data_IF_164960979791
#
_entry.id   IF_164960979791
#
_cell.length_a   1.000
_cell.length_b   1.000
_cell.length_c   1.000
_cell.angle_alpha   90.00
_cell.angle_beta   90.00
_cell.angle_gamma   90.00
#
_symmetry.space_group_name_H-M   'P 1'
#
loop_
_entity.id
_entity.type
_entity.pdbx_description
1 polymer ?
#
# COMPACT_ATOMS: atom_id res chain seq x y z
N UNK A 1 -16.01 -3.12 -10.81
CA UNK A 1 -16.11 -1.26 -10.28
C UNK A 1 -14.85 -1.61 -9.11
N UNK A 2 -13.69 -2.27 -9.43
CA UNK A 2 -12.88 -2.28 -8.63
C UNK A 2 -11.55 -1.50 -8.81
N UNK A 3 -11.28 -1.19 -9.88
CA UNK A 3 -10.11 -0.34 -10.26
C UNK A 3 -10.09 0.73 -9.79
N UNK A 4 -11.04 1.79 -9.19
CA UNK A 4 -10.95 2.89 -8.65
C UNK A 4 -10.17 3.41 -7.39
N UNK A 5 -9.97 2.35 -6.57
CA UNK A 5 -9.96 2.81 -4.89
C UNK A 5 -8.50 2.31 -4.83
N UNK A 6 -7.64 2.33 -5.55
CA UNK A 6 -5.88 2.41 -5.41
C UNK A 6 -5.21 1.38 -4.74
N UNK A 7 -6.35 0.26 -4.90
CA UNK A 7 -5.72 -1.23 -4.84
C UNK A 7 -4.61 -1.32 -6.14
N UNK A 8 -3.24 -1.68 -6.09
CA UNK A 8 -2.77 -2.07 -7.41
C UNK A 8 -3.71 -2.84 -8.45
N UNK A 9 -3.23 -3.26 -9.79
CA UNK A 9 -3.78 -4.05 -10.71
C UNK A 9 -4.42 -5.29 -9.79
N UNK A 10 -5.71 -5.34 -9.84
CA UNK A 10 -5.89 -6.73 -9.44
C UNK A 10 -5.08 -8.05 -9.83
N UNK A 11 -4.71 -8.54 -8.84
CA UNK A 11 -4.04 -10.08 -9.40
C UNK A 11 -4.79 -11.08 -9.43
N UNK A 12 -4.60 -11.24 -10.70
CA UNK A 12 -5.82 -12.61 -11.40
C UNK A 12 -5.68 -13.77 -10.23
N UNK A 13 -7.12 -14.28 -10.31
CA UNK A 13 -7.07 -15.64 -10.02
C UNK A 13 -6.28 -16.68 -10.31
N UNK A 14 -5.43 -17.10 -9.81
CA UNK A 14 -4.71 -18.67 -10.48
C UNK A 14 -2.93 -17.89 -10.83
N UNK A 15 -2.42 -16.57 -10.77
CA UNK A 15 -1.06 -16.47 -10.70
C UNK A 15 -0.55 -17.03 -9.41
N UNK A 16 1.09 -17.09 -9.72
CA UNK A 16 1.71 -17.66 -9.43
C UNK A 16 1.81 -17.11 -7.39
N UNK A 17 1.92 -17.38 -6.83
CA UNK A 17 2.25 -17.04 -5.53
C UNK A 17 3.30 -15.82 -5.16
N UNK A 18 4.33 -16.06 -5.90
CA UNK A 18 5.46 -15.10 -5.82
C UNK A 18 4.54 -13.54 -6.67
N UNK A 19 4.33 -13.87 -7.50
CA UNK A 19 3.81 -12.56 -8.68
C UNK A 19 3.55 -11.40 -7.66
N UNK A 20 2.62 -11.96 -6.63
CA UNK A 20 2.46 -10.46 -5.44
C UNK A 20 3.57 -9.98 -5.05
N UNK A 21 4.71 -11.03 -4.19
CA UNK A 21 5.64 -10.76 -3.80
C UNK A 21 6.85 -10.04 -4.32
N UNK A 22 6.98 -9.81 -5.45
CA UNK A 22 7.32 -9.55 -6.34
C UNK A 22 6.92 -8.21 -6.92
N UNK A 23 5.73 -7.98 -7.00
CA UNK A 23 5.50 -6.54 -7.26
C UNK A 23 5.14 -5.90 -5.85
N UNK A 24 4.65 -6.21 -4.76
CA UNK A 24 5.38 -5.78 -3.66
C UNK A 24 6.74 -4.95 -3.19
N UNK A 25 8.13 -5.70 -3.67
CA UNK A 25 9.32 -5.66 -3.48
C UNK A 25 9.75 -4.62 -4.46
N UNK A 26 8.80 -4.35 -6.32
CA UNK A 26 9.12 -3.71 -6.84
C UNK A 26 8.93 -2.56 -6.16
N UNK A 27 7.45 -2.11 -5.97
CA UNK A 27 6.81 -1.32 -5.21
C UNK A 27 7.68 -0.51 -4.16
N UNK A 28 8.67 -1.34 -3.38
CA UNK A 28 9.47 -0.95 -2.33
C UNK A 28 10.57 -0.44 -2.69
N UNK A 29 11.20 -1.08 -4.14
CA UNK A 29 12.33 -0.97 -4.27
C UNK A 29 12.24 0.72 -5.07
N UNK A 30 11.13 0.60 -5.91
CA UNK A 30 10.62 2.32 -7.03
C UNK A 30 10.88 3.08 -5.36
N UNK A 31 10.16 2.88 -4.27
CA UNK A 31 9.86 4.03 -3.30
C UNK A 31 11.77 4.35 -2.81
N UNK A 32 12.13 3.29 -2.31
CA UNK A 32 13.74 3.62 -2.29
C UNK A 32 14.59 4.33 -3.43
N UNK A 33 14.26 4.20 -4.01
CA UNK A 33 14.62 4.59 -5.37
C UNK A 33 14.34 6.68 -4.95
N UNK A 34 13.15 6.59 -4.21
CA UNK A 34 13.00 8.02 -4.51
C UNK A 34 11.98 8.75 -4.68
N UNK A 35 11.16 7.41 -5.80
CA UNK A 35 10.34 8.38 -6.83
C UNK A 35 8.76 7.67 -6.07
N UNK A 36 7.83 8.82 -6.21
CA UNK A 36 6.62 8.46 -5.75
C UNK A 36 6.50 7.62 -4.53
N UNK A 37 7.18 8.05 -3.32
CA UNK A 37 6.89 6.95 -2.25
C UNK A 37 6.17 7.12 -1.53
N UNK A 38 5.46 7.53 -1.18
CA UNK A 38 4.59 7.25 -0.21
C UNK A 38 3.01 6.53 -1.21
N UNK A 39 2.62 6.52 -2.60
CA UNK A 39 2.20 5.85 -3.43
C UNK A 39 2.96 4.60 -3.51
N UNK A 40 3.77 4.49 -3.83
CA UNK A 40 4.44 3.05 -4.01
C UNK A 40 4.40 2.17 -2.66
N UNK A 41 5.09 2.79 -1.31
CA UNK A 41 4.90 2.13 -0.05
C UNK A 41 3.53 1.86 0.60
N UNK A 42 1.91 2.32 -0.20
CA UNK A 42 0.85 2.01 0.04
C UNK A 42 0.52 0.85 -0.90
N UNK A 43 1.27 0.58 -2.02
CA UNK A 43 0.79 -0.15 -3.03
C UNK A 43 1.34 -1.43 -2.51
N UNK A 44 3.02 -1.59 -2.64
CA UNK A 44 3.73 -2.37 -1.33
C UNK A 44 2.79 -3.00 -0.20
N UNK A 45 2.83 -2.05 0.93
CA UNK A 45 1.87 -2.76 1.82
C UNK A 45 0.40 -3.24 1.52
N UNK A 46 -0.37 -2.64 0.65
CA UNK A 46 -1.67 -3.42 0.33
C UNK A 46 -1.55 -4.66 -0.68
N UNK A 47 -0.18 -4.92 -1.07
CA UNK A 47 0.18 -5.83 -1.83
C UNK A 47 0.18 -7.30 -0.69
N UNK A 48 1.01 -6.90 0.22
CA UNK A 48 1.12 -7.61 1.10
C UNK A 48 0.53 -8.49 1.94
N UNK A 49 -0.86 -6.96 1.97
CA UNK A 49 -2.22 -7.31 3.20
C UNK A 49 -3.22 -8.60 2.23
N UNK A 50 -2.86 -8.26 1.24
CA UNK A 50 -3.85 -8.83 0.23
C UNK A 50 -3.42 -10.10 0.07
N UNK A 51 -1.71 -10.26 -0.12
CA UNK A 51 -1.18 -11.78 -0.21
C UNK A 51 -1.16 -12.93 0.69
N UNK A 52 -1.76 -12.46 2.31
CA UNK A 52 -1.96 -13.10 2.83
C UNK A 52 -2.92 -13.94 3.82
N UNK A 53 -4.87 -13.79 3.33
CA UNK A 53 -5.91 -14.47 3.10
C UNK A 53 -5.57 -15.27 1.73
N UNK A 54 -4.88 -15.16 0.90
CA UNK A 54 -4.40 -16.34 -0.35
C UNK A 54 -3.43 -17.38 0.15
N UNK A 55 -2.65 -17.11 1.63
CA UNK A 55 -1.72 -17.77 1.96
C UNK A 55 -0.46 -18.05 0.66
N UNK A 56 -0.22 -16.67 -0.07
CA UNK A 56 0.83 -16.48 -1.20
C UNK A 56 2.00 -16.64 -0.44
N UNK A 57 1.90 -15.36 0.79
CA UNK A 57 3.52 -15.31 1.44
C UNK A 57 3.74 -16.82 1.73
N UNK A 58 3.25 -17.40 2.76
CA UNK A 58 3.61 -19.09 3.64
C UNK A 58 3.92 -19.72 2.03
N UNK A 59 3.82 -19.28 0.83
CA UNK A 59 4.37 -20.29 -0.13
C UNK A 59 5.30 -19.76 -0.93
N UNK A 60 5.54 -18.56 -0.97
CA UNK A 60 6.81 -18.09 -1.44
C UNK A 60 8.50 -18.22 -0.84
N UNK A 61 9.15 -18.29 -1.86
CA UNK A 61 10.50 -18.66 -1.41
C UNK A 61 11.46 -17.93 -0.36
N UNK A 62 12.03 -18.47 0.22
CA UNK A 62 12.43 -17.54 1.66
C UNK A 62 13.73 -16.67 0.65
N UNK A 63 13.91 -16.92 -0.34
CA UNK A 63 14.87 -15.28 -1.05
C UNK A 63 14.18 -14.25 -1.27
N UNK A 64 13.07 -15.04 -1.81
CA UNK A 64 12.01 -13.67 -2.54
C UNK A 64 11.37 -12.75 -0.86
N UNK A 65 11.52 -13.71 0.00
CA UNK A 65 10.75 -13.20 1.42
C UNK A 65 12.09 -11.98 2.05
N UNK A 66 13.10 -12.93 1.75
CA UNK A 66 14.36 -11.83 1.93
C UNK A 66 14.89 -10.84 1.33
N UNK A 67 14.32 -10.92 -0.19
CA UNK A 67 14.85 -9.65 -1.07
C UNK A 67 13.67 -8.32 -0.86
N UNK A 68 12.73 -9.03 -0.59
CA UNK A 68 10.89 -7.92 0.12
C UNK A 68 11.27 -6.96 1.23
N UNK A 69 11.79 -8.17 2.21
CA UNK A 69 12.22 -7.79 3.57
C UNK A 69 13.53 -6.31 3.38
N UNK A 70 14.23 -6.77 2.52
CA UNK A 70 15.22 -5.85 2.17
C UNK A 70 14.83 -4.49 1.59
N UNK A 71 14.19 -4.60 0.29
CA UNK A 71 13.43 -3.67 0.04
C UNK A 71 12.73 -2.96 0.46
N UNK A 72 11.80 -3.34 1.85
CA UNK A 72 10.82 -2.45 2.63
C UNK A 72 11.78 -1.63 3.73
N UNK A 73 13.07 -2.82 4.38
CA UNK A 73 14.48 -1.72 4.88
C UNK A 73 14.66 -0.31 4.36
N UNK A 74 15.01 -0.68 3.16
CA UNK A 74 15.67 0.32 2.19
C UNK A 74 14.71 1.26 2.02
N UNK A 75 13.53 0.82 1.89
CA UNK A 75 12.36 2.54 1.79
C UNK A 75 12.19 2.91 3.11
N UNK A 76 12.43 2.62 4.24
CA UNK A 76 11.92 3.34 5.39
C UNK A 76 12.79 4.51 5.49
N UNK A 77 13.97 4.55 5.25
CA UNK A 77 15.03 6.18 5.27
C UNK A 77 14.49 7.28 4.16
N UNK A 78 14.24 6.71 2.91
CA UNK A 78 13.55 7.62 1.89
C UNK A 78 11.83 7.90 2.37
N UNK A 79 11.44 7.02 2.93
CA UNK A 79 9.91 7.39 3.27
C UNK A 79 9.95 8.59 4.23
N UNK A 80 10.62 8.56 5.52
CA UNK A 80 10.63 9.37 6.42
C UNK A 80 11.34 10.14 5.65
N UNK A 81 12.22 10.74 4.89
CA UNK A 81 12.61 11.80 4.57
C UNK A 81 11.87 12.80 4.04
N UNK A 82 10.60 12.06 3.38
CA UNK A 82 9.34 12.10 2.42
C UNK A 82 8.01 12.22 2.48
N UNK A 83 7.82 12.28 3.84
CA UNK A 83 6.67 11.78 4.55
C UNK A 83 5.55 13.05 4.12
N UNK A 84 4.28 12.23 3.60
CA UNK A 84 3.20 13.17 3.31
C UNK A 84 2.68 14.07 4.71
N UNK A 85 2.50 15.32 4.93
CA UNK A 85 1.81 16.07 5.74
C UNK A 85 0.56 15.32 6.27
N UNK A 86 0.82 15.45 7.61
CA UNK A 86 -0.11 14.75 8.50
C UNK A 86 0.03 12.97 9.00
N UNK A 87 1.35 12.52 8.22
CA UNK A 87 1.17 11.08 8.81
C UNK A 87 2.62 11.65 9.63
N UNK A 88 2.63 10.68 11.12
CA UNK A 88 3.61 10.36 11.69
C UNK A 88 4.85 9.60 11.55
N UNK A 89 6.11 10.29 12.17
CA UNK A 89 7.25 9.34 11.79
C UNK A 89 7.00 8.19 12.60
N UNK A 90 6.72 7.92 13.84
CA UNK A 90 5.96 7.06 14.73
C UNK A 90 5.29 5.86 14.00
N UNK A 91 3.97 6.25 13.84
CA UNK A 91 3.34 5.68 12.79
C UNK A 91 3.61 4.56 11.45
N UNK A 92 5.04 5.28 10.72
CA UNK A 92 5.63 5.05 9.47
C UNK A 92 6.79 4.01 9.56
N UNK A 93 7.57 4.73 10.73
CA UNK A 93 8.54 3.38 11.37
C UNK A 93 8.11 2.38 12.09
N UNK A 94 6.85 2.31 12.69
CA UNK A 94 5.93 0.99 13.55
C UNK A 94 5.41 0.25 11.91
N UNK A 95 4.52 0.53 11.18
CA UNK A 95 3.86 -0.11 10.10
C UNK A 95 4.92 -0.62 8.92
N UNK A 96 5.96 0.26 9.17
CA UNK A 96 6.93 -0.70 7.95
C UNK A 96 7.82 -1.64 8.51
N UNK A 97 8.33 -1.22 9.96
CA UNK A 97 9.48 -2.26 10.54
C UNK A 97 8.42 -3.80 10.83
N UNK A 98 6.72 -3.24 10.73
CA UNK A 98 6.15 -4.52 11.01
C UNK A 98 5.71 -5.34 9.83
N UNK A 99 5.96 -4.47 8.83
CA UNK A 99 5.98 -5.33 7.49
C UNK A 99 7.29 -6.17 7.48
N UNK A 100 8.31 -5.79 7.45
CA UNK A 100 9.57 -6.19 7.59
C UNK A 100 9.56 -7.27 8.77
N UNK A 101 8.91 -7.44 9.71
CA UNK A 101 9.21 -8.80 10.60
C UNK A 101 8.43 -9.65 10.25
N UNK A 102 7.25 -9.11 9.72
CA UNK A 102 6.14 -9.98 9.20
C UNK A 102 6.86 -11.20 7.95
N UNK A 103 7.49 -10.39 6.88
CA UNK A 103 8.40 -10.77 5.88
C UNK A 103 9.12 -12.19 6.31
N UNK A 104 10.01 -11.44 7.67
CA UNK A 104 11.23 -12.32 8.36
C UNK A 104 10.52 -13.59 9.45
N UNK A 105 9.17 -13.16 9.61
CA UNK A 105 8.71 -13.95 10.66
C UNK A 105 7.97 -15.28 9.70
N UNK A 106 7.84 -15.03 8.57
CA UNK A 106 7.20 -16.13 7.26
C UNK A 106 8.77 -16.70 7.17
N UNK A 107 9.73 -16.20 6.81
CA UNK A 107 10.70 -16.76 6.33
C UNK A 107 11.67 -17.93 7.13
N UNK A 108 11.44 -17.21 8.52
CA UNK A 108 12.00 -17.89 9.59
C UNK A 108 11.01 -17.92 10.77
N UNK A 109 10.23 -19.30 10.24
CA UNK A 109 9.25 -19.06 11.61
C UNK A 109 9.22 -19.81 12.71
N UNK A 110 9.25 -19.03 13.90
CA UNK A 110 9.90 -19.57 15.09
C UNK A 110 9.65 -21.33 15.45
N UNK A 111 10.43 -21.70 16.16
CA UNK A 111 10.85 -23.36 16.10
C UNK A 111 9.70 -23.60 17.47
N UNK A 112 9.16 -23.95 17.20
CA UNK A 112 7.89 -25.10 18.36
C UNK A 112 6.54 -24.45 17.86
N UNK A 113 6.07 -25.11 19.65
CA UNK A 113 4.32 -24.55 18.89
C UNK A 113 4.21 -23.59 18.86
N UNK A 114 3.08 -22.66 18.19
CA UNK A 114 2.95 -21.44 17.69
C UNK A 114 2.12 -21.05 18.72
N UNK A 115 1.95 -20.55 20.37
CA UNK A 115 1.19 -19.94 21.19
C UNK A 115 0.39 -18.75 20.37
N UNK A 116 -0.49 -18.75 21.88
CA UNK A 116 -1.87 -17.79 21.50
C UNK A 116 -1.26 -16.39 21.54
N UNK A 117 -0.61 -16.04 22.06
CA UNK A 117 0.59 -14.80 21.98
C UNK A 117 0.99 -14.76 20.80
N UNK A 118 1.50 -15.70 20.04
CA UNK A 118 2.50 -15.39 18.96
C UNK A 118 1.57 -14.85 17.82
N UNK A 119 0.00 -15.37 17.78
CA UNK A 119 -0.92 -14.67 16.77
C UNK A 119 -1.47 -13.60 17.42
N UNK A 120 -1.65 -13.29 18.35
CA UNK A 120 -1.82 -11.90 18.55
C UNK A 120 -1.19 -11.23 18.67
N UNK A 121 0.12 -11.10 18.47
CA UNK A 121 1.32 -10.41 18.07
C UNK A 121 1.45 -10.22 16.50
N UNK A 122 1.58 -11.26 16.01
CA UNK A 122 1.58 -11.31 14.47
C UNK A 122 0.13 -10.51 13.78
N UNK A 123 -1.22 -10.36 14.47
CA UNK A 123 -2.00 -9.60 14.16
C UNK A 123 -1.68 -8.12 14.72
N UNK A 124 -1.58 -7.84 15.74
CA UNK A 124 -0.95 -6.52 15.91
C UNK A 124 0.09 -6.03 14.32
N UNK A 125 1.14 -6.54 14.58
CA UNK A 125 1.52 -6.71 13.15
C UNK A 125 0.93 -5.91 12.28
N UNK A 126 0.07 -6.82 11.57
CA UNK A 126 -0.59 -6.24 10.26
C UNK A 126 -1.20 -5.18 10.76
N UNK A 127 -1.92 -5.15 12.01
CA UNK A 127 -2.59 -3.86 12.41
C UNK A 127 -2.14 -2.13 11.77
N UNK A 128 -0.87 -2.58 12.28
CA UNK A 128 -0.04 -1.77 11.98
C UNK A 128 1.02 -1.54 10.88
N UNK A 129 0.75 -1.93 10.09
CA UNK A 129 0.65 -2.33 8.62
C UNK A 129 -0.23 -1.44 7.91
N UNK A 130 -1.41 -2.25 7.96
CA UNK A 130 -2.71 -1.53 7.51
C UNK A 130 -3.11 0.19 7.67
N UNK A 131 -2.67 0.05 9.08
CA UNK A 131 -3.09 1.21 9.86
C UNK A 131 -2.08 2.31 8.82
N UNK A 132 -0.68 2.35 8.89
CA UNK A 132 0.14 2.92 7.88
C UNK A 132 -0.13 3.49 6.45
N UNK A 133 -0.94 1.95 5.83
CA UNK A 133 -1.59 1.56 4.09
C UNK A 133 -2.25 2.81 3.98
N UNK A 134 -3.44 2.95 5.45
CA UNK A 134 -4.73 3.55 5.12
C UNK A 134 -4.38 5.85 5.66
N UNK A 135 -3.23 5.87 6.57
CA UNK A 135 -2.62 6.84 6.63
C UNK A 135 -2.53 7.37 5.33
N UNK A 136 -0.92 6.50 4.57
CA UNK A 136 -0.48 7.36 3.75
C UNK A 136 -1.33 7.43 2.83
N UNK A 137 -2.21 6.44 2.05
CA UNK A 137 -3.01 6.58 1.09
C UNK A 137 -3.69 7.69 1.04
N UNK A 138 -4.41 8.03 2.64
CA UNK A 138 -5.13 9.28 2.83
C UNK A 138 -4.62 10.39 2.23
N UNK A 139 -3.12 10.45 2.66
CA UNK A 139 -2.71 11.80 3.00
C UNK A 139 -2.24 11.87 1.33
N UNK A 140 -1.73 11.02 0.44
CA UNK A 140 -1.83 10.92 -0.97
C UNK A 140 -2.77 11.56 -1.54
N UNK A 141 -3.72 11.23 -1.14
CA UNK A 141 -5.50 11.35 -1.64
C UNK A 141 -5.61 12.81 -1.49
N UNK A 142 -5.24 13.26 -0.33
CA UNK A 142 -5.44 14.73 0.12
C UNK A 142 -4.35 15.28 -0.74
N UNK A 143 -3.22 15.44 -1.12
CA UNK A 143 -2.46 16.01 -1.65
C UNK A 143 -2.80 15.70 -3.31
N UNK A 144 -3.13 14.94 -3.98
CA UNK A 144 -3.41 14.64 -5.19
C UNK A 144 -5.04 15.79 -5.65
N UNK A 145 -5.74 16.21 -4.58
CA UNK A 145 -7.04 16.91 -4.43
C UNK A 145 -6.67 18.34 -4.21
N UNK A 146 -5.80 18.69 -3.76
CA UNK A 146 -5.14 20.12 -3.60
C UNK A 146 -4.78 20.37 -4.77
N UNK A 147 -3.47 19.54 -5.52
CA UNK A 147 -2.84 20.06 -6.64
C UNK A 147 -3.60 19.75 -8.03
N UNK A 148 -4.76 19.31 -7.86
CA UNK A 148 -5.56 19.44 -8.89
C UNK A 148 -6.55 20.23 -8.31
N UNK A 149 -6.61 21.19 -7.79
CA UNK A 149 -7.67 22.33 -7.26
C UNK A 149 -8.70 21.53 -6.62
N UNK A 150 -9.58 22.72 -5.90
CA UNK A 150 -10.24 22.30 -4.67
C UNK A 150 -11.36 21.81 -5.14
N UNK A 151 -11.65 20.57 -4.36
CA UNK A 151 -12.81 19.31 -4.58
C UNK A 151 -14.23 20.23 -5.45
N UNK A 152 -14.55 21.16 -4.73
CA UNK A 152 -15.70 22.00 -4.57
C UNK A 152 -15.60 22.65 -6.18
N UNK A 153 -14.67 23.53 -6.79
CA UNK A 153 -14.50 24.49 -7.75
C UNK A 153 -14.38 23.35 -8.72
N UNK A 154 -14.01 21.94 -8.92
CA UNK A 154 -13.93 21.53 -10.01
C UNK A 154 -15.27 20.39 -9.66
N UNK A 155 -16.10 19.95 -8.49
CA UNK A 155 -17.37 19.88 -8.76
C UNK A 155 -18.10 20.60 -9.70
N UNK A 156 -17.98 22.23 -9.15
CA UNK A 156 -18.74 23.31 -9.75
C UNK A 156 -18.69 23.04 -11.38
N UNK A 157 -17.26 22.77 -11.65
CA UNK A 157 -16.80 23.51 -13.24
C UNK A 157 -17.44 22.23 -13.99
N UNK A 158 -17.42 20.55 -13.41
CA UNK A 158 -18.04 19.87 -14.09
C UNK A 158 -19.78 19.85 -13.93
N UNK A 159 -20.38 20.09 -13.21
CA UNK A 159 -21.17 20.24 -12.98
C UNK A 159 -22.49 21.81 -14.13
N UNK A 160 -21.33 22.51 -14.37
CA UNK A 160 -21.45 23.58 -15.26
C UNK A 160 -21.39 22.98 -16.63
N UNK A 161 -19.99 21.97 -17.25
CA UNK A 161 -20.14 21.46 -18.12
C UNK A 161 -21.04 20.88 -18.40
N UNK A 162 -21.99 19.71 -17.71
CA UNK A 162 -23.20 19.06 -17.67
C UNK A 162 -24.19 20.04 -18.17
N UNK A 163 -24.66 20.94 -17.42
CA UNK A 163 -25.45 21.90 -17.64
C UNK A 163 -25.57 22.40 -19.15
N UNK A 164 -24.42 23.19 -19.48
CA UNK A 164 -24.21 23.79 -21.12
C UNK A 164 -24.13 22.54 -22.08
N UNK A 165 -23.84 21.08 -21.35
CA UNK A 165 -23.98 20.46 -22.53
C UNK A 165 -25.68 19.52 -22.83
N UNK A 166 -26.42 19.37 -21.76
CA UNK A 166 -27.80 19.52 -21.64
C UNK A 166 -28.19 20.80 -22.55
N UNK A 167 -28.01 22.06 -22.41
CA UNK A 167 -28.98 22.75 -23.21
C UNK A 167 -28.71 22.96 -24.52
N UNK A 168 -27.37 22.44 -24.82
CA UNK A 168 -27.15 22.23 -26.52
C UNK A 168 -27.74 21.19 -27.02
N UNK A 169 -28.66 20.35 -26.45
CA UNK A 169 -29.08 18.96 -26.80
C UNK A 169 -30.53 19.20 -26.85
N UNK A 170 -31.01 20.48 -26.08
CA UNK A 170 -32.27 20.39 -25.55
C UNK A 170 -32.75 21.91 -26.79
N UNK A 171 -31.83 22.19 -27.85
CA UNK A 171 -31.44 22.90 -28.71
C UNK A 171 -31.91 22.87 -30.07
N UNK A 172 -31.92 21.22 -30.16
CA UNK A 172 -31.97 20.36 -31.64
C UNK A 172 -33.26 19.68 -31.95
#
# INVERSE_FOLDING_TARGET
>A
MTALLGFGPPIPAGSSPDLALEWAGLCFRTAAAGEDVASNVVRGLRTLLSALPRGDLGKASGSLLGEVDAAVCAAIPVLLQKLPRGVSDFSSCMGMASAAWILRALRDPPKGELTGAWSAYFAERLDYVALLADELDAAVRRQRINDGGDLVQRTLQLQRAEAATADGAASH
#
